data_IF_920616924117
#
_entry.id   IF_920616924117
#
_cell.length_a   1.000
_cell.length_b   1.000
_cell.length_c   1.000
_cell.angle_alpha   90.00
_cell.angle_beta   90.00
_cell.angle_gamma   90.00
#
_symmetry.space_group_name_H-M   'P 1'
#
loop_
_entity.id
_entity.type
_entity.pdbx_description
1 polymer ?
#
# COMPACT_ATOMS: atom_id res chain seq x y z
N UNK A 1 14.74 -0.43 9.30
CA UNK A 1 13.03 -0.30 9.00
C UNK A 1 11.92 0.59 9.02
N UNK A 2 11.80 0.97 7.75
CA UNK A 2 10.92 2.08 7.64
C UNK A 2 9.25 0.99 7.89
N UNK A 3 8.76 2.52 8.51
CA UNK A 3 7.00 1.97 8.98
C UNK A 3 6.32 2.86 7.64
N UNK A 4 5.32 1.78 7.56
CA UNK A 4 4.81 2.47 6.30
C UNK A 4 3.01 3.48 7.30
N UNK A 5 2.76 4.11 6.21
CA UNK A 5 1.72 5.47 6.67
C UNK A 5 2.02 6.21 7.75
N UNK A 6 3.59 6.22 8.00
CA UNK A 6 4.38 7.33 8.79
C UNK A 6 5.12 8.59 7.57
N UNK A 7 5.37 9.54 8.32
CA UNK A 7 5.79 10.47 7.54
C UNK A 7 7.21 10.41 7.41
N UNK A 8 7.83 10.58 6.31
CA UNK A 8 9.43 10.22 5.99
C UNK A 8 10.19 10.99 5.28
N UNK A 9 11.00 11.30 5.28
CA UNK A 9 12.30 11.84 4.71
C UNK A 9 13.22 11.83 4.13
N UNK A 10 13.34 11.84 2.90
CA UNK A 10 14.80 11.77 2.47
C UNK A 10 16.05 12.58 2.44
N UNK A 11 17.14 11.57 2.86
CA UNK A 11 18.37 13.08 3.37
C UNK A 11 18.73 13.76 2.51
N UNK A 12 18.36 12.66 1.00
CA UNK A 12 19.25 13.38 -0.03
C UNK A 12 18.84 14.85 -0.39
N UNK A 13 17.66 14.49 -1.12
CA UNK A 13 16.90 15.40 -1.56
C UNK A 13 16.21 16.34 -1.19
N UNK A 14 15.97 15.79 0.16
CA UNK A 14 14.76 16.47 1.42
C UNK A 14 13.26 16.27 1.01
N UNK A 15 13.16 15.33 0.19
CA UNK A 15 11.87 14.96 -0.45
C UNK A 15 10.69 14.85 1.17
N UNK A 16 9.95 15.04 1.50
CA UNK A 16 8.92 14.21 2.33
C UNK A 16 7.55 13.92 1.95
N UNK A 17 7.04 13.34 2.89
CA UNK A 17 5.84 12.78 2.30
C UNK A 17 5.87 11.21 3.18
N UNK A 18 4.21 10.67 3.33
CA UNK A 18 4.01 9.04 3.40
C UNK A 18 4.51 8.41 2.83
N UNK A 19 5.46 7.22 3.69
CA UNK A 19 5.74 5.78 3.09
C UNK A 19 4.29 4.98 2.68
N UNK A 20 4.47 5.11 1.76
CA UNK A 20 3.06 4.54 1.14
C UNK A 20 3.18 2.76 0.84
N UNK A 21 4.14 2.48 0.45
CA UNK A 21 4.80 1.18 -0.04
C UNK A 21 6.40 0.71 0.11
N UNK A 22 6.90 -0.47 0.46
CA UNK A 22 7.89 -0.92 0.47
C UNK A 22 8.15 -2.08 -0.02
N UNK A 23 9.28 -2.16 -1.09
CA UNK A 23 9.61 -3.17 -2.01
C UNK A 23 10.86 -3.60 -1.28
N UNK A 24 10.66 -5.05 -1.42
CA UNK A 24 12.22 -5.77 -1.15
C UNK A 24 12.85 -6.38 -2.14
N UNK A 25 13.90 -6.47 -2.53
CA UNK A 25 14.08 -6.92 -3.89
C UNK A 25 14.90 -8.35 -3.53
N UNK A 26 14.67 -9.59 -4.45
CA UNK A 26 15.81 -10.48 -4.14
C UNK A 26 17.07 -10.77 -3.46
N UNK A 27 17.57 -9.91 -3.22
CA UNK A 27 19.18 -9.99 -3.29
C UNK A 27 18.87 -9.27 -1.86
N UNK A 28 17.84 -8.41 -1.52
CA UNK A 28 18.10 -7.68 0.34
C UNK A 28 17.86 -6.08 0.04
N UNK A 29 17.66 -5.83 -1.36
CA UNK A 29 17.34 -4.31 -1.42
C UNK A 29 15.95 -3.73 -1.09
N UNK A 30 16.05 -2.71 0.10
CA UNK A 30 15.02 -2.48 0.48
C UNK A 30 14.57 -0.96 -0.06
N UNK A 31 13.95 -0.69 -0.98
CA UNK A 31 13.11 0.55 -1.42
C UNK A 31 11.61 0.96 -0.36
N UNK A 32 11.18 2.32 -0.24
CA UNK A 32 10.12 2.98 0.19
C UNK A 32 10.00 3.84 -1.23
N UNK A 33 8.84 4.06 -0.72
CA UNK A 33 7.75 4.81 -1.98
C UNK A 33 7.04 5.80 -1.01
N UNK A 34 7.49 6.61 -1.86
CA UNK A 34 7.48 8.28 -0.70
C UNK A 34 6.36 8.98 -1.53
N UNK A 35 5.26 9.24 -1.15
CA UNK A 35 3.79 9.49 -1.92
C UNK A 35 4.02 11.41 -1.08
N UNK A 36 3.77 12.37 -1.66
CA UNK A 36 4.09 13.52 -1.38
C UNK A 36 2.26 13.89 -0.83
N UNK A 37 2.04 13.87 0.32
CA UNK A 37 0.80 14.79 0.83
C UNK A 37 0.09 16.57 -0.14
N UNK A 38 0.60 17.01 -1.06
CA UNK A 38 0.61 18.24 -1.98
C UNK A 38 -0.22 17.73 -2.81
N UNK A 39 -1.19 18.73 -3.30
CA UNK A 39 -1.69 18.17 -4.90
C UNK A 39 -0.74 19.55 -5.82
N UNK A 40 -0.61 19.37 -6.75
CA UNK A 40 -0.41 20.14 -7.95
C UNK A 40 -1.24 20.01 -9.04
N UNK A 41 -1.75 21.34 -9.34
CA UNK A 41 -2.47 21.23 -10.23
C UNK A 41 -4.03 20.53 -10.64
N UNK A 42 -4.13 20.13 -8.54
CA UNK A 42 -5.18 19.20 -8.63
C UNK A 42 -5.43 17.91 -8.82
N UNK A 43 -3.98 17.62 -9.25
CA UNK A 43 -3.57 16.09 -9.58
C UNK A 43 -2.29 16.20 -8.06
N UNK A 44 -2.47 14.56 -7.24
CA UNK A 44 -1.39 14.29 -6.04
C UNK A 44 0.03 14.48 -6.75
N UNK A 45 0.64 14.87 -6.36
CA UNK A 45 2.21 15.03 -6.80
C UNK A 45 2.55 13.57 -6.80
N UNK A 46 3.71 13.38 -7.88
CA UNK A 46 4.11 12.39 -8.45
C UNK A 46 5.02 11.87 -7.08
N UNK A 47 4.66 10.64 -6.30
CA UNK A 47 5.86 9.61 -5.47
C UNK A 47 7.02 9.07 -6.64
N UNK A 48 7.91 8.78 -5.44
CA UNK A 48 9.50 8.47 -5.84
C UNK A 48 9.41 7.25 -4.76
N UNK A 49 10.59 6.36 -5.36
CA UNK A 49 11.59 5.54 -4.56
C UNK A 49 12.76 5.36 -4.42
N UNK A 50 13.10 5.22 -3.09
CA UNK A 50 14.15 5.66 -2.30
C UNK A 50 14.84 4.58 -1.55
N UNK A 51 15.96 4.90 -1.65
CA UNK A 51 16.84 3.48 -0.68
C UNK A 51 16.24 3.17 0.57
N UNK A 52 15.94 2.07 1.42
CA UNK A 52 15.43 2.39 2.78
C UNK A 52 16.31 3.17 3.77
N UNK A 53 18.03 2.87 3.31
CA UNK A 53 19.22 3.56 3.89
C UNK A 53 19.16 4.59 4.08
N UNK A 54 18.10 5.68 2.98
CA UNK A 54 18.25 6.87 3.04
C UNK A 54 17.13 7.94 3.50
N UNK A 55 16.57 7.07 4.05
CA UNK A 55 14.90 7.50 4.33
C UNK A 55 14.88 7.34 6.30
N UNK A 56 14.34 8.50 6.79
CA UNK A 56 14.20 8.82 7.69
C UNK A 56 13.14 9.33 8.10
N UNK A 57 12.31 8.21 9.46
CA UNK A 57 11.24 8.97 9.80
C UNK A 57 10.82 9.88 10.59
N UNK A 58 10.10 10.87 9.89
CA UNK A 58 9.82 12.32 10.79
C UNK A 58 9.07 12.45 11.71
N UNK A 59 7.72 11.76 11.39
CA UNK A 59 6.49 11.58 12.23
C UNK A 59 5.86 10.24 12.41
N UNK A 60 5.33 10.04 13.55
CA UNK A 60 4.76 8.84 13.77
C UNK A 60 3.10 9.08 13.59
N UNK A 61 2.74 8.67 12.85
CA UNK A 61 1.27 9.04 12.42
C UNK A 61 0.32 7.96 12.87
N UNK A 62 -0.56 7.70 14.47
CA UNK A 62 -1.24 7.11 14.92
C UNK A 62 -2.27 6.03 13.66
N UNK A 63 -1.62 5.22 13.15
CA UNK A 63 -2.09 4.08 12.16
C UNK A 63 -3.26 3.32 12.07
N UNK A 64 -4.95 3.85 12.63
CA UNK A 64 -5.25 3.04 13.58
C UNK A 64 -6.27 1.51 11.77
N UNK A 65 -4.79 0.75 11.94
CA UNK A 65 -5.03 -0.64 11.09
C UNK A 65 -6.07 -1.28 11.33
N UNK A 66 -7.09 -0.97 10.69
CA UNK A 66 -8.05 -2.60 10.91
C UNK A 66 -7.56 -3.54 10.19
N UNK A 67 -7.43 -4.36 10.37
CA UNK A 67 -6.94 -5.68 10.04
C UNK A 67 -8.16 -6.02 8.90
N UNK A 68 -7.77 -5.39 7.88
CA UNK A 68 -8.80 -6.36 6.64
C UNK A 68 -8.23 -7.40 6.03
N UNK A 69 -8.76 -8.47 6.78
CA UNK A 69 -8.25 -9.78 6.41
C UNK A 69 -9.20 -9.39 4.62
N UNK A 70 -8.08 -9.49 3.62
CA UNK A 70 -9.05 -10.00 2.23
C UNK A 70 -9.67 -11.06 2.15
N UNK A 71 -10.88 -11.81 3.05
CA UNK A 71 -11.68 -12.33 2.51
C UNK A 71 -12.39 -11.73 0.73
N UNK A 72 -11.64 -11.76 -0.13
CA UNK A 72 -11.65 -11.90 -0.89
C UNK A 72 -12.09 -13.50 -1.71
N UNK A 73 -13.36 -13.34 -2.86
CA UNK A 73 -13.81 -14.55 -3.56
C UNK A 73 -12.57 -14.90 -4.41
N UNK A 74 -11.37 -14.79 -4.13
CA UNK A 74 -10.20 -15.41 -5.68
C UNK A 74 -9.77 -16.78 -5.38
N UNK A 75 -10.56 -17.62 -4.53
CA UNK A 75 -10.20 -19.36 -4.87
C UNK A 75 -11.58 -19.61 -5.10
N UNK A 76 -11.18 -21.10 -5.29
CA UNK A 76 -12.70 -21.67 -6.37
C UNK A 76 -13.91 -21.80 -5.58
N UNK A 77 -14.69 -20.76 -5.83
CA UNK A 77 -16.06 -20.91 -5.77
C UNK A 77 -16.64 -21.99 -6.04
N UNK A 78 -17.52 -22.05 -5.15
CA UNK A 78 -18.16 -23.76 -5.58
C UNK A 78 -19.68 -23.67 -6.50
N UNK A 79 -19.19 -24.30 -7.58
CA UNK A 79 -20.45 -23.73 -8.46
C UNK A 79 -21.91 -23.51 -7.51
N UNK A 80 -22.21 -22.65 -8.59
CA UNK A 80 -23.86 -21.87 -8.22
C UNK A 80 -24.94 -23.33 -8.02
N UNK A 81 -25.72 -23.65 -6.89
CA UNK A 81 -26.73 -24.76 -6.80
C UNK A 81 -27.58 -24.64 -8.21
N UNK A 82 -27.71 -25.91 -8.49
CA UNK A 82 -28.05 -26.56 -9.49
C UNK A 82 -29.79 -25.78 -9.60
N UNK A 83 -30.66 -25.01 -10.57
CA UNK A 83 -32.01 -24.65 -10.58
C UNK A 83 -32.80 -26.04 -10.48
N UNK A 84 -33.81 -26.26 -9.49
CA UNK A 84 -34.78 -27.79 -9.23
C UNK A 84 -35.40 -26.59 -10.54
N UNK A 85 -35.54 -28.34 -11.51
CA UNK A 85 -36.17 -28.04 -12.91
C UNK A 85 -37.93 -27.71 -12.13
N UNK A 86 -38.74 -26.97 -13.21
CA UNK A 86 -40.16 -26.89 -13.02
C UNK A 86 -40.91 -27.93 -12.47
N UNK A 87 -41.72 -28.38 -11.85
CA UNK A 87 -42.32 -29.02 -11.50
C UNK A 87 -43.45 -29.41 -13.05
N UNK A 88 -43.48 -30.66 -13.34
CA UNK A 88 -44.23 -30.58 -14.41
C UNK A 88 -45.43 -31.53 -13.39
N UNK A 89 -46.57 -30.57 -13.60
CA UNK A 89 -47.70 -31.09 -13.32
C UNK A 89 -48.17 -32.03 -14.40
#
# INVERSE_FOLDING_TARGET
MVTLGHRVKDAITGLVGIATARTEYMYGCAQVHIQPEGLKDGAPISGAWFDEQRVSTVEVLPIAVSAQSSAGPGGDAPPPPARKPPSRY
#
